data_IF_018745979919
#
_entry.id   IF_018745979919
#
_cell.length_a   1.000
_cell.length_b   1.000
_cell.length_c   1.000
_cell.angle_alpha   90.00
_cell.angle_beta   90.00
_cell.angle_gamma   90.00
#
_symmetry.space_group_name_H-M   'P 1'
#
loop_
_entity.id
_entity.type
_entity.pdbx_description
1 polymer ?
#
# COMPACT_ATOMS: atom_id res chain seq x y z
N UNK A 1 -0.76 -9.03 16.05
CA UNK A 1 -1.13 -8.99 14.97
C UNK A 1 -2.51 -9.84 14.13
N UNK A 2 -3.37 -11.07 15.29
CA UNK A 2 -4.22 -11.62 15.03
C UNK A 2 -5.64 -11.15 14.08
N UNK A 3 -6.06 -9.64 14.32
CA UNK A 3 -6.94 -8.66 13.78
C UNK A 3 -6.48 -8.50 12.58
N UNK A 4 -5.34 -8.39 12.41
CA UNK A 4 -4.88 -7.45 11.14
C UNK A 4 -4.70 -8.86 9.93
N UNK A 5 -4.19 -10.37 10.64
CA UNK A 5 -3.97 -11.38 9.72
C UNK A 5 -5.85 -11.86 9.05
N UNK A 6 -6.84 -11.65 9.94
CA UNK A 6 -7.88 -11.69 9.32
C UNK A 6 -8.73 -10.51 8.73
N UNK A 7 -8.24 -9.52 8.81
CA UNK A 7 -8.62 -8.28 7.64
C UNK A 7 -8.24 -8.58 6.40
N UNK A 8 -6.45 -8.90 6.62
CA UNK A 8 -5.96 -9.18 5.21
C UNK A 8 -6.57 -10.32 4.19
N UNK A 9 -6.75 -11.40 5.19
CA UNK A 9 -7.53 -12.59 4.79
C UNK A 9 -8.75 -12.08 4.01
N UNK A 10 -9.57 -11.52 4.37
CA UNK A 10 -11.25 -10.96 3.81
C UNK A 10 -10.98 -9.69 2.55
N UNK A 11 -10.01 -9.23 2.57
CA UNK A 11 -9.46 -8.46 1.72
C UNK A 11 -9.32 -8.84 0.60
N UNK A 12 -8.08 -10.08 0.64
CA UNK A 12 -7.93 -11.24 -0.68
C UNK A 12 -9.26 -11.86 -0.88
N UNK A 13 -9.61 -12.50 -0.16
CA UNK A 13 -11.20 -12.80 -1.09
C UNK A 13 -11.52 -11.82 -1.51
N UNK A 14 -12.18 -10.75 -1.21
CA UNK A 14 -12.58 -10.34 -1.89
C UNK A 14 -12.39 -9.69 -3.47
N UNK A 15 -10.77 -9.49 -3.26
CA UNK A 15 -9.97 -8.86 -4.65
C UNK A 15 -9.27 -10.20 -5.68
N UNK A 16 -9.67 -11.10 -5.30
CA UNK A 16 -9.13 -12.27 -5.31
C UNK A 16 -10.66 -12.92 -6.71
N UNK A 17 -11.93 -12.57 -6.17
CA UNK A 17 -13.19 -13.17 -6.87
C UNK A 17 -13.59 -13.98 -6.39
N UNK A 18 -13.21 -14.47 -4.80
CA UNK A 18 -13.82 -15.21 -4.12
C UNK A 18 -15.00 -15.16 -3.13
N UNK A 19 -15.80 -14.05 -3.63
CA UNK A 19 -17.44 -13.79 -3.41
C UNK A 19 -17.70 -12.83 -4.57
N UNK A 20 -18.68 -12.37 -4.00
CA UNK A 20 -19.13 -10.62 -4.45
C UNK A 20 -18.52 -9.76 -3.81
N UNK A 21 -18.02 -8.81 -4.82
CA UNK A 21 -17.79 -7.87 -3.96
C UNK A 21 -18.24 -6.49 -2.69
N UNK A 22 -18.39 -6.39 -2.06
CA UNK A 22 -18.89 -6.07 -0.68
C UNK A 22 -17.76 -4.63 0.03
N UNK A 23 -18.62 -3.55 -0.64
CA UNK A 23 -17.94 -1.87 -0.24
C UNK A 23 -18.01 -2.48 1.56
N UNK A 24 -18.70 -2.61 2.22
CA UNK A 24 -18.56 -2.21 3.77
C UNK A 24 -17.89 -3.89 4.23
N UNK A 25 -17.72 -4.61 3.83
CA UNK A 25 -16.50 -5.65 4.24
C UNK A 25 -15.22 -4.88 4.08
N UNK A 26 -15.13 -4.32 2.68
CA UNK A 26 -13.89 -3.33 2.64
C UNK A 26 -13.20 -2.41 4.01
N UNK A 27 -14.63 -1.69 3.93
CA UNK A 27 -14.40 -0.50 4.74
C UNK A 27 -14.14 -0.98 6.44
N UNK A 28 -14.68 -2.46 6.34
CA UNK A 28 -14.64 -2.54 7.82
C UNK A 28 -12.94 -3.40 7.99
N UNK A 29 -12.52 -4.07 7.15
CA UNK A 29 -10.66 -4.40 7.24
C UNK A 29 -10.16 -3.24 6.88
N UNK A 30 -10.33 -1.79 5.86
CA UNK A 30 -9.44 -1.18 5.99
C UNK A 30 -9.49 -0.23 7.45
N UNK A 31 -10.45 -0.30 7.82
CA UNK A 31 -10.57 0.72 9.77
C UNK A 31 -9.63 -0.55 10.58
N UNK A 32 -9.87 -1.65 10.27
CA UNK A 32 -9.32 -2.49 10.76
C UNK A 32 -7.79 -2.51 11.00
N UNK A 33 -7.16 -2.29 9.98
CA UNK A 33 -5.42 -1.81 9.71
C UNK A 33 -5.38 -0.80 9.81
N UNK A 34 -6.24 0.57 9.65
CA UNK A 34 -5.89 1.99 10.07
C UNK A 34 -5.57 1.79 11.58
N UNK A 35 -6.27 1.28 11.72
CA UNK A 35 -6.46 1.10 13.80
C UNK A 35 -5.19 0.39 14.43
N UNK A 36 -4.50 -0.47 13.58
CA UNK A 36 -2.92 -1.23 13.64
C UNK A 36 -1.04 -0.59 13.31
N UNK A 37 -2.17 0.79 12.43
CA UNK A 37 -0.62 1.42 11.90
C UNK A 37 -0.17 2.05 12.53
N UNK A 38 0.21 3.41 12.16
CA UNK A 38 1.18 4.19 12.24
C UNK A 38 1.73 4.30 14.11
N UNK A 39 1.47 5.48 14.78
CA UNK A 39 2.23 5.10 16.42
C UNK A 39 1.18 3.95 17.01
N UNK A 40 -0.01 3.60 16.92
CA UNK A 40 -0.19 2.33 17.49
C UNK A 40 0.70 1.11 17.08
N UNK A 41 1.42 0.71 15.64
CA UNK A 41 2.30 -0.50 15.49
C UNK A 41 3.73 0.25 15.81
N UNK A 42 4.07 1.75 16.11
CA UNK A 42 5.36 2.06 16.41
C UNK A 42 5.60 1.36 17.98
N UNK A 43 4.20 1.99 18.87
CA UNK A 43 4.10 1.38 20.73
C UNK A 43 4.49 0.03 20.65
N UNK A 44 4.66 -0.67 19.57
CA UNK A 44 4.76 -2.35 20.00
C UNK A 44 6.28 -2.73 19.80
N UNK A 45 7.07 -1.84 19.40
CA UNK A 45 8.42 -2.06 19.24
C UNK A 45 9.61 -1.43 19.94
N UNK A 46 9.34 -1.32 21.21
CA UNK A 46 9.75 -0.45 22.40
C UNK A 46 11.47 -1.11 22.12
N UNK A 47 12.72 -0.45 22.51
CA UNK A 47 13.87 -0.51 22.52
C UNK A 47 14.24 -2.00 22.81
N UNK A 48 15.03 -2.94 22.11
CA UNK A 48 15.54 -3.94 22.85
C UNK A 48 14.66 -5.20 22.42
N UNK A 49 13.18 -4.68 22.07
CA UNK A 49 12.06 -5.67 21.72
C UNK A 49 12.55 -7.28 20.78
N UNK A 50 13.80 -7.17 20.48
CA UNK A 50 13.85 -8.17 18.91
C UNK A 50 14.14 -9.52 19.37
N UNK A 51 13.94 -9.88 21.05
CA UNK A 51 14.36 -11.19 21.34
C UNK A 51 13.48 -12.05 21.01
N UNK A 52 13.35 -13.46 21.14
CA UNK A 52 12.83 -14.39 20.98
C UNK A 52 10.99 -14.57 21.93
N UNK A 53 10.13 -14.37 21.57
CA UNK A 53 9.64 -15.05 20.42
C UNK A 53 9.29 -13.69 19.27
N UNK A 54 9.69 -12.78 19.22
CA UNK A 54 9.72 -11.49 18.49
C UNK A 54 10.10 -12.37 16.96
N UNK A 55 9.75 -12.07 16.18
CA UNK A 55 10.44 -11.75 14.33
C UNK A 55 10.67 -10.58 14.10
N UNK A 56 11.17 -9.85 14.90
CA UNK A 56 11.01 -8.28 14.47
C UNK A 56 13.26 -8.34 14.36
N UNK A 57 13.39 -7.30 13.48
CA UNK A 57 15.05 -7.55 13.10
C UNK A 57 15.24 -6.48 14.14
N UNK A 58 16.37 -6.20 14.66
CA UNK A 58 17.20 -5.27 15.37
C UNK A 58 17.64 -3.53 14.93
N UNK A 59 17.16 -3.96 13.53
CA UNK A 59 17.57 -3.13 12.08
C UNK A 59 16.49 -2.12 12.81
N UNK A 60 15.11 -2.38 13.36
CA UNK A 60 14.45 -1.68 13.44
C UNK A 60 14.90 -0.24 14.30
N UNK A 61 15.54 -0.74 14.95
CA UNK A 61 16.37 0.96 16.01
C UNK A 61 17.17 1.80 15.02
N UNK A 62 17.86 1.09 14.59
CA UNK A 62 19.32 1.70 13.82
C UNK A 62 17.87 2.55 12.32
N UNK A 63 16.76 2.52 11.86
CA UNK A 63 16.10 2.68 11.17
C UNK A 63 15.10 3.24 10.99
N UNK A 64 14.44 3.67 12.41
CA UNK A 64 13.75 4.22 13.38
C UNK A 64 12.54 5.33 12.36
N UNK A 65 13.24 5.74 11.76
CA UNK A 65 12.17 6.79 10.84
C UNK A 65 11.28 6.00 9.97
N UNK A 66 12.19 5.56 9.07
CA UNK A 66 11.89 4.47 7.91
C UNK A 66 10.54 3.52 8.26
N UNK A 67 10.76 3.09 9.25
CA UNK A 67 9.51 2.12 9.98
C UNK A 67 8.71 2.69 10.18
N UNK A 68 8.60 4.00 10.92
CA UNK A 68 7.41 4.96 11.60
C UNK A 68 7.07 5.75 10.15
N UNK A 69 7.39 5.59 9.30
CA UNK A 69 6.76 6.78 7.50
C UNK A 69 6.41 5.09 7.32
N UNK A 70 6.76 4.12 7.17
CA UNK A 70 6.42 2.62 6.26
C UNK A 70 4.93 2.59 7.00
N UNK A 71 4.93 2.47 8.47
CA UNK A 71 3.41 2.79 9.23
C UNK A 71 2.63 3.61 9.33
N UNK A 72 3.02 5.00 9.18
CA UNK A 72 2.21 6.16 8.85
C UNK A 72 1.70 5.80 7.17
N UNK A 73 2.63 5.81 6.17
CA UNK A 73 2.00 5.33 5.21
C UNK A 73 0.80 4.45 4.89
N UNK A 74 0.76 3.08 5.73
CA UNK A 74 0.20 2.45 6.00
C UNK A 74 -1.27 2.56 6.21
N UNK A 75 -1.33 3.25 7.39
CA UNK A 75 -2.25 4.18 7.73
C UNK A 75 -3.20 5.13 6.82
N UNK A 76 -2.47 5.74 5.80
CA UNK A 76 -2.69 6.70 4.81
C UNK A 76 -3.25 5.76 3.72
N UNK A 77 -2.88 4.52 3.42
CA UNK A 77 -3.52 4.04 2.24
C UNK A 77 -4.99 3.00 2.91
N UNK A 78 -4.54 2.67 4.47
CA UNK A 78 -6.07 2.14 5.07
C UNK A 78 -7.08 3.34 4.73
N UNK A 79 -6.95 4.24 4.78
CA UNK A 79 -7.87 5.34 5.13
C UNK A 79 -8.41 5.81 3.63
N UNK A 80 -7.41 5.60 2.81
CA UNK A 80 -7.66 6.01 1.43
C UNK A 80 -8.28 4.63 0.83
N UNK A 81 -8.01 3.55 1.22
CA UNK A 81 -8.86 2.03 0.98
C UNK A 81 -10.39 2.16 1.34
N UNK A 82 -10.44 2.39 2.40
CA UNK A 82 -11.93 2.88 3.01
C UNK A 82 -12.60 3.81 2.55
N UNK A 83 -12.58 4.54 1.60
CA UNK A 83 -12.63 5.91 0.60
C UNK A 83 -13.46 5.36 -0.53
N UNK A 84 -11.83 4.61 -1.19
CA UNK A 84 -12.09 4.40 -2.41
C UNK A 84 -12.97 3.06 -2.57
N UNK A 85 -13.34 2.65 -1.54
CA UNK A 85 -14.39 1.32 -0.95
C UNK A 85 -15.90 0.84 -1.85
N UNK A 86 -16.14 2.74 -2.72
CA UNK A 86 -17.47 2.64 -3.43
C UNK A 86 -16.60 2.38 -5.11
N UNK A 87 -15.59 2.80 -5.32
CA UNK A 87 -14.60 2.43 -6.84
C UNK A 87 -14.77 1.16 -6.73
N UNK A 88 -15.44 0.54 -7.00
CA UNK A 88 -15.47 -0.94 -6.97
C UNK A 88 -14.42 -1.67 -8.13
N UNK A 89 -13.60 -2.70 -7.88
CA UNK A 89 -12.54 -3.25 -9.27
C UNK A 89 -12.83 -3.17 -10.43
N UNK A 90 -11.98 -2.52 -11.37
CA UNK A 90 -12.08 -2.01 -12.55
C UNK A 90 -11.97 -3.64 -13.30
N UNK A 91 -13.05 -4.11 -14.30
CA UNK A 91 -13.21 -5.22 -15.04
C UNK A 91 -11.36 -5.19 -15.02
N UNK A 92 -11.26 -6.75 -14.50
CA UNK A 92 -9.42 -7.01 -15.03
C UNK A 92 -9.20 -7.10 -16.71
N UNK A 93 -9.42 -6.13 -17.87
CA UNK A 93 -8.97 -5.80 -19.19
C UNK A 93 -8.13 -7.03 -19.04
N UNK A 94 -8.39 -8.19 -19.66
CA UNK A 94 -7.15 -9.48 -19.99
C UNK A 94 -6.33 -8.88 -20.77
N UNK A 95 -4.61 -8.23 -19.66
CA UNK A 95 -3.81 -8.29 -20.45
C UNK A 95 -3.57 -9.24 -21.52
N UNK A 96 -4.04 -8.97 -23.08
CA UNK A 96 -4.21 -9.57 -24.12
C UNK A 96 -2.11 -9.36 -24.11
N UNK A 97 -0.91 -10.23 -23.97
CA UNK A 97 0.32 -10.30 -24.90
C UNK A 97 0.89 -9.47 -25.69
N UNK A 98 1.08 -8.04 -24.35
CA UNK A 98 2.16 -7.18 -24.86
C UNK A 98 3.61 -8.11 -25.06
N UNK A 99 3.83 -9.08 -26.22
CA UNK A 99 5.12 -9.68 -26.69
C UNK A 99 4.79 -9.17 -28.08
N UNK A 100 4.66 -8.64 -29.24
CA UNK A 100 4.71 -8.37 -30.18
C UNK A 100 4.93 -7.25 -30.55
N UNK A 101 5.92 -6.64 -31.65
CA UNK A 101 6.39 -5.71 -32.51
C UNK A 101 6.01 -4.46 -32.00
N UNK A 102 7.95 -4.23 -32.04
CA UNK A 102 8.27 -2.76 -32.29
C UNK A 102 8.05 -2.32 -33.86
N UNK A 103 7.41 -1.41 -34.22
CA UNK A 103 8.64 -0.74 -34.71
C UNK A 103 9.22 1.09 -34.34
N UNK A 104 10.37 1.09 -34.27
CA UNK A 104 11.27 2.54 -34.48
C UNK A 104 10.89 2.84 -35.92
N UNK A 105 10.22 4.34 -35.74
CA UNK A 105 10.02 5.26 -36.49
C UNK A 105 9.90 6.74 -35.72
N UNK A 106 10.66 7.65 -35.30
CA UNK A 106 10.24 9.22 -35.62
C UNK A 106 9.27 9.83 -35.28
N UNK A 107 9.57 10.90 -34.19
CA UNK A 107 9.79 12.10 -33.60
C UNK A 107 10.35 12.94 -32.76
N UNK A 108 11.20 13.23 -33.28
CA UNK A 108 12.36 13.80 -32.32
C UNK A 108 12.00 15.53 -33.09
N UNK A 109 10.57 15.93 -32.71
CA UNK A 109 11.03 17.53 -32.54
C UNK A 109 9.41 18.62 -31.74
N UNK A 110 9.66 19.14 -30.70
CA UNK A 110 8.88 19.97 -30.69
C UNK A 110 7.77 19.84 -29.45
N UNK A 111 8.19 19.72 -28.01
CA UNK A 111 8.16 20.80 -27.39
C UNK A 111 8.86 21.47 -26.54
N UNK A 112 9.25 22.20 -26.46
CA UNK A 112 10.03 23.01 -25.38
C UNK A 112 9.06 24.19 -25.19
N UNK A 113 8.47 24.04 -24.01
CA UNK A 113 8.15 24.94 -23.02
C UNK A 113 7.11 24.37 -22.44
N UNK A 114 7.22 24.17 -20.51
CA UNK A 114 7.69 25.50 -19.95
C UNK A 114 8.63 25.37 -18.45
N UNK A 115 9.02 25.80 -18.56
CA UNK A 115 10.09 26.29 -17.21
C UNK A 115 8.95 26.96 -16.77
N UNK A 116 8.51 26.70 -15.24
CA UNK A 116 7.92 27.25 -14.57
C UNK A 116 7.30 26.26 -13.26
N UNK A 117 8.37 26.68 -12.32
CA UNK A 117 7.92 25.95 -11.12
C UNK A 117 7.27 24.68 -10.84
N UNK A 118 8.11 23.88 -10.68
CA UNK A 118 7.56 22.39 -9.65
C UNK A 118 8.85 22.05 -9.23
N UNK A 119 9.64 22.98 -8.13
CA UNK A 119 10.50 22.58 -7.29
C UNK A 119 9.21 22.07 -6.39
N UNK A 120 9.41 21.39 -5.17
CA UNK A 120 8.37 21.47 -4.48
C UNK A 120 7.07 20.07 -4.80
N UNK A 121 7.51 19.02 -5.17
CA UNK A 121 6.20 18.17 -5.28
C UNK A 121 6.85 16.99 -4.82
N UNK A 122 7.13 16.85 -3.24
CA UNK A 122 7.92 15.58 -2.75
C UNK A 122 6.81 15.25 -3.16
N UNK A 123 5.38 14.32 -3.94
CA UNK A 123 4.45 14.05 -3.90
C UNK A 123 4.11 13.11 -2.29
N UNK A 124 3.69 13.78 -1.61
CA UNK A 124 3.12 12.43 0.15
C UNK A 124 2.04 12.29 -0.39
N UNK A 125 1.86 10.68 -0.74
CA UNK A 125 0.62 9.99 -0.28
C UNK A 125 -0.48 10.21 0.10
N UNK A 126 -1.41 10.73 0.14
CA UNK A 126 -2.21 11.60 0.96
C UNK A 126 -3.63 10.15 0.83
N UNK A 127 -4.42 10.30 1.67
CA UNK A 127 -5.44 9.21 1.94
C UNK A 127 -6.81 9.68 0.38
N UNK A 128 -6.34 11.05 -0.11
CA UNK A 128 -7.43 11.89 -0.90
C UNK A 128 -6.61 11.02 -1.67
N UNK A 129 -5.53 11.01 -2.13
CA UNK A 129 -5.19 10.65 -3.82
C UNK A 129 -6.13 9.26 -4.19
N UNK A 130 -5.45 8.44 -2.94
CA UNK A 130 -5.92 7.03 -2.85
C UNK A 130 -8.07 6.90 -3.12
N UNK A 131 -8.38 7.92 -2.18
CA UNK A 131 -9.92 7.76 -2.12
C UNK A 131 -10.28 7.83 -3.89
N UNK A 132 -9.72 8.52 -5.12
CA UNK A 132 -10.27 8.48 -6.19
C UNK A 132 -10.00 7.32 -7.28
N UNK A 133 -9.03 5.93 -6.47
CA UNK A 133 -8.55 5.17 -7.52
C UNK A 133 -9.68 3.86 -7.28
N UNK A 134 -9.33 3.09 -8.20
CA UNK A 134 -9.82 2.02 -8.18
C UNK A 134 -9.54 1.26 -6.96
N UNK A 135 -10.45 0.15 -5.68
CA UNK A 135 -10.06 -0.24 -4.83
C UNK A 135 -9.18 -1.51 -4.82
N UNK A 136 -9.48 -2.01 -5.63
CA UNK A 136 -8.51 -3.25 -6.37
C UNK A 136 -6.85 -2.62 -6.54
N UNK A 137 -6.01 -1.53 -6.89
CA UNK A 137 -5.71 -0.95 -7.29
C UNK A 137 -4.79 0.17 -5.68
N UNK A 138 -5.78 0.15 -4.82
CA UNK A 138 -5.20 0.78 -3.29
C UNK A 138 -5.45 -0.62 -2.75
N UNK A 139 -5.98 -1.83 -2.86
CA UNK A 139 -5.49 -2.93 -1.77
C UNK A 139 -4.16 -3.12 -2.65
N UNK A 140 -3.87 -3.17 -4.16
CA UNK A 140 -2.23 -3.34 -4.06
C UNK A 140 -1.08 -2.55 -3.57
N UNK A 141 -1.51 -1.32 -3.31
CA UNK A 141 -0.51 -0.10 -2.63
C UNK A 141 -0.19 -0.66 -1.23
N UNK A 142 -1.37 -1.31 -0.56
CA UNK A 142 -1.33 -1.82 0.73
C UNK A 142 -0.83 -2.81 1.04
N UNK A 143 -0.72 -4.08 0.05
CA UNK A 143 0.04 -5.33 0.34
C UNK A 143 1.86 -4.57 0.01
N UNK A 144 2.09 -3.90 -1.18
CA UNK A 144 3.31 -3.67 -1.00
C UNK A 144 3.93 -3.04 -0.60
N UNK A 145 3.24 -1.95 0.41
CA UNK A 145 3.67 -1.64 1.61
C UNK A 145 3.73 -2.54 2.88
N UNK A 146 3.02 -3.45 3.18
CA UNK A 146 3.26 -4.75 3.84
C UNK A 146 4.55 -5.20 3.65
N UNK A 147 4.74 -5.26 1.78
CA UNK A 147 5.59 -6.29 1.81
C UNK A 147 6.74 -6.07 2.25
N UNK A 148 7.22 -4.73 1.70
CA UNK A 148 8.48 -3.50 1.91
C UNK A 148 9.05 -3.63 3.48
N UNK A 149 8.12 -3.29 4.39
CA UNK A 149 8.30 -3.35 5.67
C UNK A 149 8.89 -4.80 6.22
N UNK A 150 8.02 -5.52 5.73
CA UNK A 150 8.51 -7.03 5.96
C UNK A 150 9.67 -7.12 5.84
N UNK A 151 10.02 -7.49 4.63
CA UNK A 151 11.50 -7.39 3.69
C UNK A 151 12.46 -6.84 4.51
N UNK A 152 12.48 -5.81 5.04
CA UNK A 152 13.19 -4.69 5.63
C UNK A 152 13.60 -5.21 7.56
N UNK A 153 12.14 -5.07 8.19
CA UNK A 153 12.01 -5.07 9.37
C UNK A 153 11.93 -6.56 10.12
N UNK A 154 11.19 -7.42 9.16
CA UNK A 154 11.05 -8.81 9.75
C UNK A 154 11.88 -9.92 9.28
N UNK A 155 12.28 -11.01 10.50
CA UNK A 155 13.33 -11.90 10.35
C UNK A 155 12.35 -12.89 9.08
N UNK A 156 12.92 -14.08 8.35
CA UNK A 156 12.42 -14.86 7.54
C UNK A 156 12.40 -15.77 8.25
N UNK A 157 11.62 -16.70 8.27
CA UNK A 157 11.35 -17.67 9.38
C UNK A 157 10.73 -18.95 8.22
#
# INVERSE_FOLDING_TARGET
>A
MARLKVAMKSLATIYRGGQIYDAQQVREAATVIEKHSAATMASLFPEGSAQHPSTAKANIWQQWDDFANLAERQKLISQGLFSAADNAPEPSSPVSNMMGTVPSMLSSRQLMGTAGDSAEDSAEDSAEDYATMPSNLVFKQLTDNCSSCHSRFRAKN
#
